data_IF_623562847181
#
_entry.id   IF_623562847181
#
_cell.length_a   1.000
_cell.length_b   1.000
_cell.length_c   1.000
_cell.angle_alpha   90.00
_cell.angle_beta   90.00
_cell.angle_gamma   90.00
#
_symmetry.space_group_name_H-M   'P 1'
#
loop_
_entity.id
_entity.type
_entity.pdbx_description
1 polymer ?
#
# COMPACT_ATOMS: atom_id res chain seq x y z
N UNK A 1 9.62 -10.58 14.58
CA UNK A 1 8.39 -9.54 14.96
C UNK A 1 7.65 -9.28 13.18
N UNK A 2 6.95 -8.89 13.56
CA UNK A 2 6.25 -8.31 12.40
C UNK A 2 5.03 -7.58 12.18
N UNK A 3 5.12 -6.12 11.58
CA UNK A 3 4.47 -5.46 11.23
C UNK A 3 3.38 -5.48 10.29
N UNK A 4 1.78 -5.02 10.10
CA UNK A 4 1.08 -5.47 8.90
C UNK A 4 0.32 -4.42 8.80
N UNK A 5 0.43 -3.67 7.68
CA UNK A 5 -0.04 -2.30 7.25
C UNK A 5 -1.43 -2.94 6.62
N UNK A 6 -2.17 -2.62 7.09
CA UNK A 6 -3.48 -3.14 5.73
C UNK A 6 -4.13 -1.96 5.41
N UNK A 7 -4.30 -1.77 3.99
CA UNK A 7 -4.99 -1.29 3.04
C UNK A 7 -6.23 -1.52 2.53
N UNK A 8 -6.95 -0.73 1.61
CA UNK A 8 -7.77 -1.29 0.41
C UNK A 8 -7.96 0.02 -0.29
N UNK A 9 -7.08 -0.89 -1.73
CA UNK A 9 -6.43 0.12 -2.53
C UNK A 9 -8.05 0.05 -3.73
N UNK A 10 -8.36 1.06 -3.77
CA UNK A 10 -9.75 1.25 -5.16
C UNK A 10 -9.11 0.89 -6.43
N UNK A 11 -8.26 1.62 -6.56
CA UNK A 11 -7.52 1.63 -7.87
C UNK A 11 -6.96 0.38 -8.58
N UNK A 12 -6.38 -0.94 -7.77
CA UNK A 12 -5.49 -1.88 -8.18
C UNK A 12 -4.62 -1.34 -8.38
N UNK A 13 -3.54 -0.49 -8.03
CA UNK A 13 -2.28 -0.20 -7.97
C UNK A 13 -1.03 -0.63 -7.11
N UNK A 14 -2.17 -0.87 -5.92
CA UNK A 14 -0.74 -1.59 -4.97
C UNK A 14 -1.26 -3.02 -5.22
N UNK A 15 -0.09 -3.83 -5.17
CA UNK A 15 0.03 -5.04 -4.92
C UNK A 15 -0.35 -5.60 -3.41
N UNK A 16 -1.08 -6.75 -3.72
CA UNK A 16 -1.86 -7.61 -2.42
C UNK A 16 -0.55 -8.07 -1.30
N UNK A 17 0.17 -7.63 -1.68
CA UNK A 17 1.22 -8.18 -0.55
C UNK A 17 2.75 -7.56 -0.97
N UNK A 18 3.34 -6.83 -0.09
CA UNK A 18 5.08 -6.08 -0.22
C UNK A 18 5.37 -5.99 0.73
N UNK A 19 7.07 -6.17 0.85
CA UNK A 19 7.74 -5.71 1.71
C UNK A 19 7.87 -4.48 1.60
N UNK A 20 7.93 -3.65 3.19
CA UNK A 20 8.65 -2.32 2.56
C UNK A 20 10.04 -2.18 3.78
N UNK A 21 10.89 -1.03 3.24
CA UNK A 21 11.93 -0.71 3.99
C UNK A 21 10.96 0.21 5.34
N UNK A 22 12.03 0.78 6.33
CA UNK A 22 11.68 1.40 7.64
C UNK A 22 11.17 2.68 6.56
N UNK A 23 11.94 3.54 5.72
CA UNK A 23 11.42 4.48 5.61
C UNK A 23 10.27 4.79 4.56
N UNK A 24 9.72 3.53 4.11
CA UNK A 24 8.34 2.92 2.93
C UNK A 24 7.37 3.02 4.42
N UNK A 25 7.96 2.45 5.07
CA UNK A 25 6.76 2.51 6.60
C UNK A 25 6.51 3.31 7.01
N UNK A 26 7.54 4.51 7.41
CA UNK A 26 7.12 5.68 7.70
C UNK A 26 6.21 6.63 6.89
N UNK A 27 6.35 6.38 5.55
CA UNK A 27 5.68 7.41 4.53
C UNK A 27 4.07 6.75 4.37
N UNK A 28 4.21 5.41 3.80
CA UNK A 28 2.68 4.74 4.00
C UNK A 28 2.17 5.47 5.67
N UNK A 29 2.95 5.19 6.51
CA UNK A 29 2.25 5.55 7.93
C UNK A 29 1.79 6.72 8.40
N UNK A 30 2.16 7.86 7.33
CA UNK A 30 1.94 9.34 7.66
C UNK A 30 0.71 9.56 6.04
N UNK A 31 1.24 8.82 5.73
CA UNK A 31 -0.39 8.84 4.46
C UNK A 31 -1.51 7.92 5.12
N UNK A 32 -1.50 6.94 5.78
CA UNK A 32 -3.05 6.50 6.63
C UNK A 32 -3.65 5.96 4.86
N UNK A 33 -3.04 5.60 3.73
CA UNK A 33 -4.21 4.82 2.48
C UNK A 33 -4.79 3.81 2.78
N UNK A 34 -6.11 4.24 2.58
CA UNK A 34 -6.89 3.36 2.33
C UNK A 34 -8.32 3.76 1.27
N UNK A 35 -9.71 3.23 1.36
CA UNK A 35 -10.25 3.68 1.01
C UNK A 35 -11.67 3.67 1.34
N UNK A 36 -12.70 4.77 1.02
CA UNK A 36 -13.94 4.58 1.57
C UNK A 36 -14.82 3.86 1.00
N UNK A 37 -15.76 3.10 1.12
CA UNK A 37 -16.54 2.17 0.24
C UNK A 37 -17.53 2.75 0.20
N UNK A 38 -18.13 2.06 -0.97
CA UNK A 38 -19.77 2.26 -1.49
C UNK A 38 -20.84 2.43 -0.07
N UNK A 39 -21.56 3.47 0.08
CA UNK A 39 -22.80 3.28 0.82
C UNK A 39 -22.17 3.34 2.74
N UNK A 40 -20.53 3.58 2.55
CA UNK A 40 -20.33 3.58 4.15
C UNK A 40 -20.19 5.05 4.83
N UNK A 41 -20.34 5.71 3.55
CA UNK A 41 -20.56 7.67 4.20
C UNK A 41 -22.12 7.67 2.81
N UNK A 42 -22.31 9.06 3.12
CA UNK A 42 -23.62 9.74 2.84
C UNK A 42 -22.65 10.66 1.71
N UNK A 43 -23.21 10.11 0.57
CA UNK A 43 -22.92 10.80 -1.06
C UNK A 43 -21.29 9.78 -1.36
N UNK A 44 -21.18 8.98 -0.92
CA UNK A 44 -19.65 7.92 -1.29
C UNK A 44 -20.78 6.98 -2.39
N UNK A 45 -20.89 6.77 -3.29
CA UNK A 45 -21.53 5.65 -4.33
C UNK A 45 -20.19 5.16 -5.22
N UNK A 46 -19.18 5.00 -5.14
CA UNK A 46 -18.22 4.35 -5.50
C UNK A 46 -17.05 4.17 -4.21
N UNK A 47 -16.66 3.66 -4.68
CA UNK A 47 -14.67 3.19 -3.87
C UNK A 47 -14.12 4.77 -3.83
N UNK A 48 -13.29 5.51 -3.25
CA UNK A 48 -12.43 6.42 -3.08
C UNK A 48 -11.04 6.48 -2.42
N UNK A 49 -10.17 7.15 -2.37
CA UNK A 49 -9.14 6.94 -2.23
C UNK A 49 -9.69 8.12 -0.54
N UNK A 50 -9.22 7.56 0.53
CA UNK A 50 -9.27 8.23 1.84
C UNK A 50 -7.57 8.03 2.30
N UNK A 51 -7.43 9.18 3.29
CA UNK A 51 -6.30 9.48 3.23
C UNK A 51 -6.42 9.86 5.11
N UNK A 52 -6.03 9.36 6.13
CA UNK A 52 -5.99 9.11 7.53
C UNK A 52 -4.62 9.19 8.37
N UNK A 53 -3.76 9.92 8.48
CA UNK A 53 -2.68 10.16 8.84
C UNK A 53 -2.69 8.94 10.04
N UNK A 54 -1.51 8.43 10.13
CA UNK A 54 -1.18 7.06 11.13
C UNK A 54 -2.55 6.31 11.10
N UNK A 55 -3.37 5.84 10.51
CA UNK A 55 -4.55 5.36 10.04
C UNK A 55 -5.31 5.89 11.79
N UNK A 56 -5.36 7.42 12.02
CA UNK A 56 -5.83 7.51 13.33
C UNK A 56 -6.23 9.40 13.36
N UNK A 57 -5.89 9.71 12.46
CA UNK A 57 -6.17 11.23 11.51
C UNK A 57 -7.06 12.12 13.19
N UNK A 58 -8.26 11.61 13.05
CA UNK A 58 -9.04 12.13 14.06
C UNK A 58 -8.56 12.13 15.93
N UNK A 59 -7.68 11.19 15.74
CA UNK A 59 -7.29 11.04 17.01
C UNK A 59 -5.64 11.58 17.44
N UNK A 60 -5.07 12.26 16.82
CA UNK A 60 -3.46 12.73 16.61
C UNK A 60 -3.48 13.94 17.22
N UNK A 61 -2.69 14.27 18.16
CA UNK A 61 -2.60 15.21 18.79
C UNK A 61 -1.40 16.08 19.09
N UNK A 62 -0.44 15.13 17.89
CA UNK A 62 0.86 15.74 17.81
C UNK A 62 1.15 15.72 16.25
N UNK A 63 1.85 16.29 15.22
CA UNK A 63 2.68 16.21 14.21
C UNK A 63 3.14 14.79 13.69
N UNK A 64 1.85 13.95 12.98
CA UNK A 64 2.53 12.84 12.23
C UNK A 64 3.28 12.36 12.49
N UNK A 65 4.37 13.07 11.88
CA UNK A 65 5.81 12.77 11.74
C UNK A 65 6.53 11.70 12.99
N UNK A 66 6.01 12.54 14.35
CA UNK A 66 6.29 12.26 15.62
C UNK A 66 5.84 10.86 15.82
N UNK A 67 4.67 10.61 15.46
CA UNK A 67 4.44 8.89 15.67
C UNK A 67 4.98 8.22 14.69
N UNK A 68 5.59 8.62 13.28
CA UNK A 68 6.29 7.93 12.75
C UNK A 68 7.97 7.35 13.01
N UNK A 69 8.27 8.61 13.76
CA UNK A 69 9.64 8.39 14.23
C UNK A 69 9.32 7.08 15.28
N UNK A 70 8.43 7.27 16.32
CA UNK A 70 7.95 6.30 17.32
C UNK A 70 7.68 5.15 16.79
N UNK A 71 7.27 5.07 15.51
CA UNK A 71 7.21 3.54 14.57
C UNK A 71 8.36 3.02 14.04
N UNK A 72 9.21 4.15 13.73
CA UNK A 72 10.67 3.58 12.91
C UNK A 72 12.08 3.13 14.19
N UNK A 73 11.49 3.65 15.85
CA UNK A 73 12.25 3.32 16.29
C UNK A 73 11.60 1.55 17.30
N UNK A 74 10.72 1.17 16.98
CA UNK A 74 10.17 -0.04 17.15
C UNK A 74 10.17 -0.98 16.80
N UNK A 75 10.40 -0.49 15.44
CA UNK A 75 11.04 -1.34 14.29
C UNK A 75 12.19 -1.42 14.47
N UNK A 76 13.51 -0.47 14.66
CA UNK A 76 14.55 -0.98 15.57
C UNK A 76 14.67 -1.95 16.75
N UNK A 77 13.62 -1.24 17.78
CA UNK A 77 14.04 -2.10 18.77
C UNK A 77 14.02 -3.12 18.92
N UNK A 78 13.35 -3.98 17.75
CA UNK A 78 12.26 -5.25 17.86
C UNK A 78 12.54 -6.13 16.36
N UNK A 79 13.63 -5.34 15.62
CA UNK A 79 14.17 -5.88 14.03
C UNK A 79 12.85 -6.79 13.89
N UNK A 80 12.08 -5.88 13.22
CA UNK A 80 10.65 -6.24 12.66
C UNK A 80 10.64 -6.04 11.64
N UNK A 81 9.83 -6.87 10.63
CA UNK A 81 9.91 -6.93 9.57
C UNK A 81 8.97 -6.02 9.17
N UNK A 82 8.16 -5.25 7.94
CA UNK A 82 7.16 -4.61 7.89
C UNK A 82 6.23 -4.97 6.66
N UNK A 83 5.13 -5.03 6.31
CA UNK A 83 4.54 -5.53 5.11
C UNK A 83 3.20 -4.58 4.95
N UNK A 84 3.06 -4.71 3.86
CA UNK A 84 1.61 -4.09 3.44
C UNK A 84 0.61 -5.17 2.93
N UNK A 85 -0.84 -5.25 2.66
CA UNK A 85 -1.35 -6.21 2.59
C UNK A 85 -2.91 -5.75 2.07
N UNK A 86 -2.80 -5.54 0.66
CA UNK A 86 -3.92 -4.60 -0.05
C UNK A 86 -5.26 -5.89 0.27
N UNK A 87 -6.62 -5.35 0.75
CA UNK A 87 -7.50 -6.20 0.78
C UNK A 87 -8.60 -5.59 -0.17
N UNK A 88 -8.49 -4.57 -0.82
CA UNK A 88 -8.94 -4.26 -1.75
C UNK A 88 -8.98 -4.23 -3.39
N UNK A 89 -8.73 -3.86 -4.22
CA UNK A 89 -8.81 -4.50 -5.73
C UNK A 89 -7.18 -4.86 -6.25
N UNK A 90 -7.30 -5.38 -6.99
CA UNK A 90 -5.80 -5.64 -7.54
C UNK A 90 -5.99 -6.22 -9.29
N UNK A 91 -5.46 -5.44 -10.15
CA UNK A 91 -5.51 -6.01 -11.77
C UNK A 91 -6.51 -4.73 -12.14
N UNK A 92 -7.50 -4.29 -11.54
CA UNK A 92 -8.01 -3.34 -12.21
C UNK A 92 -8.91 -2.82 -11.37
N UNK A 93 -9.20 -1.60 -11.30
CA UNK A 93 -10.09 -0.44 -10.48
C UNK A 93 -11.61 -0.92 -10.26
N UNK A 94 -11.99 -0.48 -8.87
CA UNK A 94 -13.34 -0.99 -8.16
C UNK A 94 -14.35 -0.67 -9.04
N UNK A 95 -13.86 0.36 -10.07
CA UNK A 95 -15.78 0.64 -10.93
C UNK A 95 -15.25 0.11 -12.45
N UNK A 96 -14.25 -0.79 -12.42
CA UNK A 96 -14.46 -1.67 -13.82
C UNK A 96 -14.77 -3.20 -13.79
N UNK A 97 -15.98 -2.94 -12.53
CA UNK A 97 -16.20 -4.46 -12.04
C UNK A 97 -15.91 -5.33 -11.95
N UNK A 98 -14.19 -5.41 -11.14
CA UNK A 98 -13.76 -6.56 -11.15
C UNK A 98 -14.06 -7.04 -9.46
N UNK A 99 -13.70 -7.85 -8.98
CA UNK A 99 -13.95 -7.97 -7.68
C UNK A 99 -12.98 -7.76 -7.10
N UNK A 100 -13.35 -7.58 -5.35
CA UNK A 100 -12.29 -7.12 -4.40
C UNK A 100 -11.35 -8.33 -4.40
N UNK A 101 -10.31 -8.22 -3.82
CA UNK A 101 -9.27 -9.61 -3.28
C UNK A 101 -10.18 -10.30 -1.97
N UNK A 102 -10.21 -11.43 -2.23
CA UNK A 102 -11.15 -12.64 -1.35
C UNK A 102 -10.45 -12.45 -0.36
N UNK A 103 -11.26 -12.09 0.79
CA UNK A 103 -10.95 -12.48 2.09
C UNK A 103 -9.68 -13.64 2.75
N UNK A 104 -10.35 -14.44 2.02
CA UNK A 104 -9.29 -16.21 2.26
C UNK A 104 -8.03 -15.83 1.79
N UNK A 105 -8.18 -15.58 0.75
CA UNK A 105 -6.25 -14.85 0.32
C UNK A 105 -5.82 -13.91 1.23
N UNK A 106 -6.73 -12.78 1.72
CA UNK A 106 -6.00 -11.94 2.61
C UNK A 106 -5.60 -12.67 3.95
N UNK A 107 -6.71 -13.30 4.51
CA UNK A 107 -6.31 -14.68 5.27
C UNK A 107 -4.91 -15.37 4.90
N UNK A 108 -4.91 -15.81 4.24
CA UNK A 108 -3.76 -16.78 3.63
C UNK A 108 -2.35 -16.10 3.96
N UNK A 109 -2.19 -14.89 2.85
CA UNK A 109 -1.04 -13.97 3.18
C UNK A 109 -0.86 -13.87 4.68
N UNK A 110 -1.77 -13.34 5.56
CA UNK A 110 -1.52 -13.43 7.19
C UNK A 110 -1.42 -14.04 7.27
N UNK A 111 -1.92 -15.54 7.14
CA UNK A 111 -0.41 -16.62 7.24
C UNK A 111 0.58 -16.54 7.38
N UNK A 112 1.11 -16.80 6.26
CA UNK A 112 2.49 -16.66 5.54
C UNK A 112 3.55 -15.86 6.08
N UNK A 113 2.53 -14.45 6.76
CA UNK A 113 3.36 -13.81 6.94
C UNK A 113 3.78 -13.73 9.00
N UNK A 114 3.04 -14.46 9.19
CA UNK A 114 2.74 -14.64 10.71
C UNK A 114 3.75 -16.08 11.10
N UNK A 115 3.85 -16.70 10.71
CA UNK A 115 4.24 -18.02 10.57
C UNK A 115 6.33 -18.13 9.59
N UNK A 116 5.91 -16.86 8.99
CA UNK A 116 7.65 -16.42 8.57
C UNK A 116 7.51 -17.32 7.31
N UNK A 117 6.81 -18.00 6.56
CA UNK A 117 7.14 -18.74 5.34
C UNK A 117 7.27 -17.81 4.20
N UNK A 118 6.77 -16.70 4.26
CA UNK A 118 7.53 -15.60 2.78
C UNK A 118 9.00 -15.56 3.01
N UNK A 119 9.49 -16.21 1.64
CA UNK A 119 10.26 -16.05 0.71
C UNK A 119 10.60 -14.78 -0.01
N UNK A 120 11.57 -13.94 0.25
CA UNK A 120 11.91 -12.78 -0.77
C UNK A 120 13.44 -12.70 -1.55
N UNK A 121 13.83 -14.31 -1.25
CA UNK A 121 14.80 -14.55 -2.28
C UNK A 121 14.61 -13.90 -3.73
N UNK A 122 13.28 -14.21 -4.36
CA UNK A 122 13.00 -13.83 -5.38
C UNK A 122 11.89 -12.72 -5.35
N UNK A 123 12.57 -11.67 -5.61
CA UNK A 123 10.90 -10.49 -5.66
C UNK A 123 11.51 -9.76 -6.94
N UNK A 124 10.22 -8.51 -6.96
CA UNK A 124 10.60 -7.49 -7.78
C UNK A 124 10.11 -6.10 -7.44
N UNK A 125 10.60 -5.44 -7.83
CA UNK A 125 9.08 -3.62 -7.19
C UNK A 125 8.40 -3.49 -8.26
N UNK A 126 7.02 -2.92 -7.49
CA UNK A 126 6.25 -2.38 -8.39
C UNK A 126 6.74 -1.01 -8.95
N UNK A 127 6.16 -0.80 -9.57
CA UNK A 127 6.61 0.45 -10.58
C UNK A 127 6.31 2.00 -10.35
N UNK A 128 5.11 1.88 -8.90
CA UNK A 128 4.43 3.30 -8.45
C UNK A 128 5.26 3.30 -7.17
N UNK A 129 5.26 2.96 -5.99
CA UNK A 129 5.66 2.55 -5.13
C UNK A 129 7.01 1.99 -4.31
N UNK A 130 7.32 1.17 -5.67
CA UNK A 130 8.97 0.88 -5.47
C UNK A 130 9.12 -0.30 -4.05
N UNK A 131 7.85 -0.87 -4.05
CA UNK A 131 7.52 -1.83 -2.72
C UNK A 131 7.91 -3.19 -3.22
N UNK A 132 8.80 -3.91 -2.44
CA UNK A 132 8.95 -5.36 -3.09
C UNK A 132 8.09 -6.24 -2.56
N UNK A 133 7.60 -7.26 -3.89
CA UNK A 133 6.61 -8.17 -4.13
C UNK A 133 7.44 -9.29 -3.95
N UNK A 134 7.21 -10.05 -2.94
CA UNK A 134 7.58 -11.50 -2.92
C UNK A 134 7.10 -12.65 -4.68
N UNK A 135 7.85 -13.42 -4.89
CA UNK A 135 7.33 -13.96 -5.96
C UNK A 135 7.41 -15.87 -5.45
N UNK A 136 6.91 -15.98 -6.09
CA UNK A 136 6.66 -18.01 -5.70
C UNK A 136 6.16 -18.17 -4.51
N UNK A 137 5.27 -17.54 -4.16
CA UNK A 137 4.79 -17.63 -2.83
C UNK A 137 3.72 -18.33 -2.92
N UNK A 138 3.35 -19.40 -1.83
CA UNK A 138 2.84 -20.82 -1.97
C UNK A 138 1.00 -20.56 -1.79
N UNK A 139 0.43 -20.99 -2.80
CA UNK A 139 -0.91 -20.44 -3.16
C UNK A 139 -1.32 -19.45 -3.50
N UNK A 140 -0.03 -18.53 -4.43
CA UNK A 140 -0.48 -17.68 -4.64
C UNK A 140 -0.18 -17.22 -6.29
N UNK A 141 -0.20 -16.74 -7.63
CA UNK A 141 0.38 -16.78 -8.70
C UNK A 141 0.49 -15.36 -8.77
N UNK A 142 2.15 -15.45 -9.81
CA UNK A 142 2.93 -14.32 -9.82
C UNK A 142 1.99 -12.86 -10.34
N UNK A 143 1.43 -13.48 -11.40
CA UNK A 143 0.39 -12.53 -12.37
C UNK A 143 -0.52 -11.61 -11.38
N UNK A 144 -1.11 -12.56 -9.74
CA UNK A 144 -1.86 -11.66 -9.07
C UNK A 144 -1.21 -10.84 -7.76
N UNK A 145 0.03 -11.50 -7.55
CA UNK A 145 0.59 -10.60 -6.85
C UNK A 145 1.46 -9.07 -7.20
N UNK A 146 1.69 -9.26 -8.84
CA UNK A 146 2.12 -8.13 -9.31
C UNK A 146 1.09 -7.23 -9.97
N UNK A 147 0.51 -6.02 -9.53
CA UNK A 147 -0.30 -5.16 -10.25
C UNK A 147 -0.09 -5.23 -11.72
N UNK A 148 0.61 -4.90 -12.61
CA UNK A 148 0.76 -4.78 -13.57
C UNK A 148 0.44 -6.18 -14.82
N UNK A 149 0.85 -7.24 -14.29
CA UNK A 149 0.76 -8.15 -14.73
C UNK A 149 -0.55 -9.09 -14.86
N UNK A 150 -1.77 -8.18 -13.77
CA UNK A 150 -2.88 -8.71 -13.82
C UNK A 150 -3.83 -7.62 -14.78
N UNK A 151 -3.40 -6.43 -15.20
CA UNK A 151 -4.47 -5.02 -16.30
C UNK A 151 -4.09 -5.82 -17.75
N UNK A 152 -5.54 -5.69 -18.35
CA UNK A 152 -5.66 -5.58 -19.83
C UNK A 152 -4.82 -4.64 -20.44
N UNK A 153 -5.07 -3.20 -19.82
CA UNK A 153 -4.49 -2.54 -20.76
C UNK A 153 -3.61 -1.59 -19.73
N UNK A 154 -2.33 -1.69 -20.33
CA UNK A 154 -1.16 -0.97 -19.68
C UNK A 154 -1.12 0.14 -19.53
N UNK A 155 -2.09 0.90 -20.64
CA UNK A 155 -1.93 2.57 -20.44
C UNK A 155 -2.89 2.92 -19.28
N UNK A 156 -4.15 2.12 -19.63
CA UNK A 156 -4.64 2.69 -18.08
C UNK A 156 -4.11 2.24 -16.66
N UNK A 157 -3.04 1.45 -16.44
CA UNK A 157 -2.61 1.02 -15.44
C UNK A 157 -1.62 2.51 -14.86
N UNK A 158 -0.54 2.52 -16.32
CA UNK A 158 -0.15 3.91 -15.78
C UNK A 158 -0.75 5.30 -15.82
N UNK A 159 -2.23 5.36 -16.48
CA UNK A 159 -2.41 6.32 -16.20
C UNK A 159 -3.41 6.26 -14.93
N UNK A 160 -3.79 5.18 -14.29
CA UNK A 160 -4.43 5.36 -12.71
C UNK A 160 -3.14 5.27 -11.78
N UNK A 161 -2.55 4.69 -12.14
CA UNK A 161 -1.41 4.73 -10.72
C UNK A 161 -0.77 6.06 -10.71
N UNK A 162 -0.67 6.94 -12.29
CA UNK A 162 0.03 8.52 -11.77
C UNK A 162 -1.31 9.31 -11.49
N UNK A 163 -2.45 8.67 -10.82
CA UNK A 163 -3.37 9.38 -10.62
C UNK A 163 -3.32 9.10 -9.13
N UNK A 164 -3.03 8.20 -8.80
CA UNK A 164 -2.70 7.76 -6.97
C UNK A 164 -1.77 8.32 -6.61
N UNK A 165 -0.78 8.46 -7.31
CA UNK A 165 0.73 8.42 -7.20
C UNK A 165 0.43 10.73 -6.60
N UNK A 166 -0.29 10.39 -7.74
CA UNK A 166 -0.27 12.63 -7.94
C UNK A 166 -0.94 12.79 -6.17
N UNK A 167 -2.39 11.86 -5.88
CA UNK A 167 -3.31 11.68 -4.51
C UNK A 167 -2.33 11.53 -3.55
N UNK A 168 -1.06 10.27 -3.43
CA UNK A 168 -0.19 10.46 -1.86
C UNK A 168 0.69 12.09 -2.09
N UNK A 169 0.91 12.42 -3.16
CA UNK A 169 2.20 13.31 -2.81
C UNK A 169 1.29 14.67 -2.51
N UNK A 170 -0.28 14.72 -3.10
CA UNK A 170 -0.72 15.81 -2.62
C UNK A 170 -1.47 16.46 -1.03
N UNK A 171 -1.36 15.14 -0.82
CA UNK A 171 -1.28 14.29 0.93
C UNK A 171 -0.56 14.66 1.59
N UNK A 172 1.11 13.90 1.46
CA UNK A 172 1.99 13.98 1.75
C UNK A 172 2.21 15.60 1.98
N UNK A 173 2.29 16.78 1.29
CA UNK A 173 2.43 17.78 1.61
C UNK A 173 2.54 18.66 2.35
N UNK A 174 0.79 18.40 2.51
CA UNK A 174 -0.30 19.29 3.91
C UNK A 174 0.79 18.86 5.26
N UNK A 175 1.84 17.88 5.35
CA UNK A 175 1.97 17.73 6.54
C UNK A 175 3.56 18.77 6.55
N UNK A 176 4.35 19.04 5.93
CA UNK A 176 5.61 19.99 5.45
C UNK A 176 6.90 19.00 5.48
N UNK A 177 6.87 17.76 5.34
CA UNK A 177 8.24 16.78 6.18
C UNK A 177 8.82 17.24 5.43
N UNK A 178 10.72 17.65 5.76
CA UNK A 178 11.61 17.70 5.01
C UNK A 178 12.55 16.41 5.43
N UNK A 179 12.43 15.39 5.66
CA UNK A 179 13.35 14.18 5.97
C UNK A 179 13.17 14.00 4.25
N UNK A 180 14.79 14.14 3.50
CA UNK A 180 14.71 13.50 2.18
C UNK A 180 14.63 12.13 1.75
N UNK A 181 15.43 11.27 3.38
CA UNK A 181 14.73 9.84 3.15
C UNK A 181 13.40 9.48 2.93
N UNK A 182 12.54 9.71 3.80
CA UNK A 182 10.64 9.69 4.08
C UNK A 182 10.47 10.20 2.57
N UNK A 183 10.74 10.82 1.86
CA UNK A 183 10.49 11.70 0.61
C UNK A 183 10.44 10.77 -0.52
N UNK A 184 11.61 10.24 -0.54
CA UNK A 184 12.39 9.67 -1.52
C UNK A 184 12.02 7.76 -1.10
N UNK A 185 11.09 7.69 -0.16
CA UNK A 185 10.17 6.52 0.36
C UNK A 185 9.11 7.00 -0.98
N UNK A 186 8.87 8.16 -0.96
CA UNK A 186 7.22 8.13 -1.64
C UNK A 186 7.53 7.46 -2.70
N UNK A 187 5.71 7.61 -3.40
CA UNK A 187 6.06 7.01 -4.55
C UNK A 187 5.88 7.97 -6.03
N UNK A 188 6.78 7.15 -7.30
CA UNK A 188 6.86 7.96 -8.34
C UNK A 188 5.53 8.11 -8.99
N UNK A 189 6.00 9.21 -9.72
CA UNK A 189 4.65 10.12 -10.60
C UNK A 189 5.45 10.36 -12.18
N UNK A 190 4.61 10.31 -12.93
CA UNK A 190 4.53 10.91 -14.51
C UNK A 190 5.49 9.29 -15.03
N UNK A 191 5.22 7.93 -14.48
CA UNK A 191 5.40 7.03 -15.12
C UNK A 191 4.86 6.36 -16.55
N UNK A 192 5.66 5.93 -17.37
CA UNK A 192 4.46 5.88 -18.89
C UNK A 192 4.90 3.82 -19.21
N UNK A 193 4.18 3.39 -19.97
CA UNK A 193 3.95 2.50 -20.46
C UNK A 193 5.65 2.00 -21.20
#
# INVERSE_FOLDING_TARGET
>A
NSIIFLTCDAYGIMPPLARMTKKQAMYHFISGYTAKMAGTETGITEPVAAFSPCYGGPFLTLHPLRYAELLEQKINDYDSSVYLVNTGWSGSSATSGSSRIDLKLTKHIINLITDGSLDFSKSVFDKFFNLEIPLNVDGLENDFLVPHHSWDNLEEYFSTGNMLTRLFNNNFDKFKIQDSDILAAGPKTDLSA
#
